data_IF_600763017261
#
_entry.id   IF_600763017261
#
_cell.length_a   1.000
_cell.length_b   1.000
_cell.length_c   1.000
_cell.angle_alpha   90.00
_cell.angle_beta   90.00
_cell.angle_gamma   90.00
#
_symmetry.space_group_name_H-M   'P 1'
#
loop_
_entity.id
_entity.type
_entity.pdbx_description
1 polymer ?
#
# COMPACT_ATOMS: atom_id res chain seq x y z
N UNK A 1 17.66 -10.74 -14.34
CA UNK A 1 17.81 -9.99 -13.11
C UNK A 1 16.23 -9.63 -12.41
N UNK A 2 16.46 -9.47 -11.10
CA UNK A 2 15.30 -9.51 -10.36
C UNK A 2 14.75 -7.88 -10.40
N UNK A 3 13.33 -7.59 -10.74
CA UNK A 3 13.20 -6.03 -11.07
C UNK A 3 13.05 -5.27 -9.60
N UNK A 4 13.01 -4.08 -9.28
CA UNK A 4 13.04 -3.33 -7.97
C UNK A 4 11.25 -3.49 -8.07
N UNK A 5 10.54 -3.40 -6.62
CA UNK A 5 9.43 -3.50 -6.61
C UNK A 5 9.16 -2.05 -6.18
N UNK A 6 7.96 -1.50 -6.48
CA UNK A 6 7.54 0.00 -5.67
C UNK A 6 5.77 -0.43 -5.77
N UNK A 7 5.30 -0.98 -4.42
CA UNK A 7 3.57 -1.46 -4.30
C UNK A 7 2.89 -0.26 -4.08
N UNK A 8 3.35 1.23 -4.24
CA UNK A 8 2.41 2.27 -4.09
C UNK A 8 3.41 3.66 -4.87
N UNK A 9 3.05 4.37 -5.39
CA UNK A 9 3.32 5.23 -6.21
C UNK A 9 2.24 6.42 -6.93
N UNK A 10 2.47 7.69 -7.05
CA UNK A 10 1.60 8.66 -7.83
C UNK A 10 2.16 8.65 -8.94
N UNK A 11 3.36 8.22 -9.33
CA UNK A 11 4.14 8.59 -10.22
C UNK A 11 4.34 7.68 -11.53
N UNK A 12 4.03 7.92 -12.78
CA UNK A 12 4.23 6.80 -13.93
C UNK A 12 5.82 6.66 -14.15
N UNK A 13 6.07 5.48 -13.88
CA UNK A 13 7.57 5.10 -14.17
C UNK A 13 7.66 3.82 -14.81
N UNK A 14 8.79 4.09 -16.14
CA UNK A 14 8.49 3.84 -17.51
C UNK A 14 10.07 3.20 -17.31
N UNK A 15 10.72 2.66 -16.23
CA UNK A 15 11.84 1.94 -16.00
C UNK A 15 11.52 0.12 -16.45
N UNK A 16 11.99 -0.43 -17.23
CA UNK A 16 11.81 -1.83 -17.45
C UNK A 16 12.14 -1.99 -16.09
N UNK A 17 13.55 -1.92 -15.35
CA UNK A 17 14.03 -2.94 -14.20
C UNK A 17 13.13 -2.52 -12.73
N UNK A 18 11.66 -1.80 -12.65
CA UNK A 18 11.06 -1.72 -12.13
C UNK A 18 9.59 -1.70 -12.20
N UNK A 19 9.15 -3.02 -11.49
CA UNK A 19 7.57 -3.27 -11.18
C UNK A 19 6.78 -2.08 -10.28
N UNK A 20 6.30 -1.00 -10.84
CA UNK A 20 5.61 -0.25 -9.94
C UNK A 20 4.01 0.13 -9.82
N UNK A 21 3.33 -0.11 -9.25
CA UNK A 21 2.05 -0.15 -9.01
C UNK A 21 1.53 1.12 -8.77
N UNK A 22 1.06 2.01 -9.55
CA UNK A 22 0.40 3.14 -9.35
C UNK A 22 -0.58 3.53 -9.22
N UNK A 23 -0.74 4.27 -8.04
CA UNK A 23 -2.46 4.47 -8.15
C UNK A 23 -3.16 5.43 -8.90
N UNK A 24 -4.17 5.33 -9.46
CA UNK A 24 -5.46 5.45 -10.32
C UNK A 24 -5.73 6.12 -10.23
N UNK A 25 -6.26 6.80 -8.88
CA UNK A 25 -7.45 7.84 -8.48
C UNK A 25 -6.76 9.15 -8.97
N UNK A 26 -5.41 9.28 -8.49
CA UNK A 26 -4.49 10.31 -8.43
C UNK A 26 -3.90 10.93 -9.59
N UNK A 27 -3.75 9.60 -10.60
CA UNK A 27 -3.04 9.67 -11.96
C UNK A 27 -3.95 10.79 -12.81
N UNK A 28 -3.16 12.15 -13.12
CA UNK A 28 -4.19 12.30 -14.20
C UNK A 28 -4.92 11.48 -14.89
N UNK A 29 -6.41 11.86 -15.63
CA UNK A 29 -6.92 11.03 -16.68
C UNK A 29 -6.24 11.06 -17.95
N UNK A 30 -5.53 11.71 -18.68
CA UNK A 30 -4.81 11.77 -19.89
C UNK A 30 -3.94 10.66 -19.51
N UNK A 31 -3.42 10.25 -18.58
CA UNK A 31 -2.46 9.36 -18.21
C UNK A 31 -2.99 8.16 -17.97
N UNK A 32 -4.24 7.90 -17.79
CA UNK A 32 -4.27 6.41 -16.65
C UNK A 32 -4.13 4.89 -18.18
N UNK A 33 -4.48 5.49 -19.30
CA UNK A 33 -4.38 4.68 -19.73
C UNK A 33 -2.73 4.20 -20.31
N UNK A 34 -2.05 4.70 -19.69
CA UNK A 34 -0.11 4.34 -19.70
C UNK A 34 0.11 3.66 -18.59
N UNK A 35 -0.88 3.47 -17.64
CA UNK A 35 -0.40 2.50 -16.60
C UNK A 35 -0.22 1.25 -16.99
N UNK A 36 0.92 0.31 -16.95
CA UNK A 36 1.26 -0.84 -17.10
C UNK A 36 -0.10 -1.81 -16.05
N UNK A 37 1.00 -1.47 -14.53
CA UNK A 37 -0.02 -2.04 -13.46
C UNK A 37 -0.40 -1.11 -12.20
N UNK A 38 -1.80 -1.02 -11.83
CA UNK A 38 -2.02 0.20 -10.74
C UNK A 38 -2.69 -0.47 -9.51
N UNK A 39 -3.35 0.03 -8.59
CA UNK A 39 -4.22 -0.19 -7.79
C UNK A 39 -5.20 1.00 -7.73
N UNK A 40 -6.60 0.41 -7.47
CA UNK A 40 -7.66 1.70 -7.53
C UNK A 40 -8.64 1.60 -6.38
N UNK A 41 -8.92 2.33 -5.75
CA UNK A 41 -9.51 2.46 -4.48
C UNK A 41 -10.04 4.07 -4.56
N UNK A 42 -10.78 4.38 -3.42
CA UNK A 42 -11.54 5.12 -3.52
C UNK A 42 -11.21 6.17 -1.61
N UNK A 43 -10.03 6.71 -2.11
CA UNK A 43 -9.56 7.82 -1.18
C UNK A 43 -10.06 8.18 -0.15
N UNK A 44 -10.04 8.10 1.34
CA UNK A 44 -10.64 9.00 2.40
C UNK A 44 -10.45 10.58 2.42
N UNK A 45 -9.95 10.70 1.57
CA UNK A 45 -9.74 12.41 1.04
C UNK A 45 -11.03 12.90 -0.41
N UNK A 46 -11.12 11.99 -0.98
CA UNK A 46 -11.69 11.84 -1.85
C UNK A 46 -13.39 11.20 -2.26
N UNK A 47 -14.04 11.12 -1.18
CA UNK A 47 -15.27 10.11 -0.97
C UNK A 47 -16.08 11.32 -1.47
N UNK A 48 -16.99 11.07 -2.17
CA UNK A 48 -18.18 11.38 -2.81
C UNK A 48 -19.49 11.22 -2.27
N UNK A 49 -19.89 11.66 -0.98
CA UNK A 49 -20.95 11.21 -0.68
C UNK A 49 -22.36 11.35 -1.07
N UNK A 50 -22.49 12.68 -2.16
CA UNK A 50 -23.70 12.97 -2.89
C UNK A 50 -23.84 11.62 -4.49
N UNK A 51 -22.58 11.35 -4.88
CA UNK A 51 -22.43 10.49 -5.76
C UNK A 51 -21.78 9.47 -5.93
N UNK A 52 -21.58 9.23 -4.43
CA UNK A 52 -21.19 7.71 -3.99
C UNK A 52 -21.16 6.58 -4.90
N UNK A 53 -22.40 6.05 -5.22
CA UNK A 53 -22.65 4.72 -6.09
C UNK A 53 -22.17 5.14 -7.35
N UNK A 54 -22.05 6.69 -7.97
CA UNK A 54 -21.38 6.39 -9.56
C UNK A 54 -19.80 6.65 -9.45
N UNK A 55 -19.09 6.82 -8.15
CA UNK A 55 -17.98 6.55 -7.56
C UNK A 55 -17.04 5.03 -7.41
N UNK A 56 -18.46 4.32 -6.84
CA UNK A 56 -17.89 3.29 -6.52
C UNK A 56 -18.67 1.86 -7.66
N UNK A 57 -19.39 2.16 -8.44
CA UNK A 57 -19.20 1.51 -10.23
C UNK A 57 -18.23 1.76 -10.61
N UNK A 58 -17.47 3.43 -11.00
CA UNK A 58 -16.39 3.84 -11.55
C UNK A 58 -14.91 2.37 -11.33
N UNK A 59 -14.89 2.76 -9.77
CA UNK A 59 -13.98 1.51 -8.70
C UNK A 59 -14.02 0.43 -9.81
N UNK A 60 -15.28 -0.29 -9.41
CA UNK A 60 -15.56 -1.54 -9.51
C UNK A 60 -15.07 -2.36 -11.22
N UNK A 61 -15.20 -1.10 -12.09
CA UNK A 61 -15.13 -1.44 -13.04
C UNK A 61 -13.51 -1.74 -13.51
N UNK A 62 -12.64 -0.70 -12.81
CA UNK A 62 -11.28 -0.65 -12.73
C UNK A 62 -10.66 -2.01 -11.79
N UNK A 63 -11.35 -2.23 -10.89
CA UNK A 63 -11.21 -3.11 -9.85
C UNK A 63 -10.44 -4.40 -10.71
N UNK A 64 -11.57 -5.12 -11.64
CA UNK A 64 -11.48 -6.60 -12.38
C UNK A 64 -10.55 -6.32 -13.46
N UNK A 65 -10.29 -5.16 -14.07
CA UNK A 65 -8.99 -5.15 -15.03
C UNK A 65 -7.82 -6.15 -14.82
N UNK A 66 -7.41 -6.47 -15.61
CA UNK A 66 -6.34 -8.06 -15.06
C UNK A 66 -5.10 -6.88 -14.57
N UNK A 67 -4.69 -6.03 -15.39
CA UNK A 67 -3.74 -4.68 -14.44
C UNK A 67 -3.79 -4.16 -13.49
N UNK A 68 -4.50 -4.34 -12.89
CA UNK A 68 -5.41 -3.98 -11.56
C UNK A 68 -4.48 -4.58 -10.57
N UNK A 69 -3.86 -4.36 -9.60
CA UNK A 69 -3.26 -5.31 -8.72
C UNK A 69 -3.76 -5.42 -7.30
N UNK A 70 -4.15 -4.54 -6.56
CA UNK A 70 -5.06 -3.74 -5.78
C UNK A 70 -5.75 -3.21 -5.70
N UNK A 71 -6.95 -3.48 -4.86
CA UNK A 71 -7.75 -2.54 -4.17
C UNK A 71 -6.86 -1.40 -2.81
N UNK A 72 -6.88 0.15 -3.58
CA UNK A 72 -6.32 1.04 -3.12
C UNK A 72 -5.99 1.91 -3.89
N UNK A 73 -5.62 3.32 -3.49
CA UNK A 73 -5.14 3.23 -1.97
C UNK A 73 -6.82 3.86 -1.56
N UNK A 74 -7.07 3.50 -0.24
CA UNK A 74 -8.84 3.40 0.18
C UNK A 74 -8.17 3.39 2.00
N UNK A 75 -9.18 3.68 2.90
CA UNK A 75 -8.78 3.39 4.79
C UNK A 75 -9.59 4.74 5.34
N UNK A 76 -8.57 5.05 6.17
CA UNK A 76 -8.97 6.21 7.33
C UNK A 76 -8.53 7.36 7.22
N UNK A 77 -8.78 8.44 7.60
CA UNK A 77 -7.90 9.60 8.26
C UNK A 77 -9.11 10.55 9.10
N UNK A 78 -8.30 10.67 10.46
CA UNK A 78 -9.47 11.00 11.07
C UNK A 78 -8.93 12.60 11.27
N UNK A 79 -7.68 13.15 10.35
CA UNK A 79 -8.05 14.31 10.13
C UNK A 79 -8.68 14.93 8.78
N UNK A 80 -8.78 14.56 7.65
CA UNK A 80 -9.61 15.20 6.74
C UNK A 80 -10.60 14.13 5.88
N UNK A 81 -11.32 14.66 5.21
CA UNK A 81 -12.12 13.60 4.30
C UNK A 81 -13.61 13.98 5.49
N UNK A 82 -14.42 13.07 5.04
CA UNK A 82 -15.84 13.10 6.14
C UNK A 82 -15.76 11.93 7.19
N UNK A 83 -16.54 12.23 8.09
CA UNK A 83 -16.74 11.41 9.34
C UNK A 83 -16.52 10.52 9.28
N UNK A 84 -15.21 9.61 10.07
CA UNK A 84 -14.81 8.40 10.28
C UNK A 84 -15.97 7.18 10.17
N UNK A 85 -17.45 7.63 10.27
CA UNK A 85 -18.29 6.31 10.39
C UNK A 85 -18.82 6.10 8.48
N UNK A 86 -19.08 7.30 7.98
CA UNK A 86 -19.14 7.39 6.43
C UNK A 86 -17.49 6.57 5.69
N UNK A 87 -16.34 7.05 6.45
CA UNK A 87 -15.01 6.27 5.90
C UNK A 87 -14.94 5.02 5.88
N UNK A 88 -15.21 4.26 7.35
CA UNK A 88 -15.52 3.20 7.45
C UNK A 88 -16.27 2.37 6.87
N UNK A 89 -17.40 3.01 6.31
CA UNK A 89 -18.30 2.37 5.86
C UNK A 89 -18.13 2.00 4.51
N UNK A 90 -17.87 3.34 3.84
CA UNK A 90 -16.77 3.00 2.27
C UNK A 90 -15.33 1.95 2.37
N UNK A 91 -14.96 2.24 3.59
CA UNK A 91 -13.33 1.11 3.28
C UNK A 91 -14.09 -0.08 3.54
N UNK A 92 -15.07 -0.13 4.40
CA UNK A 92 -15.49 -2.27 4.09
C UNK A 92 -16.13 -2.14 2.83
N UNK A 93 -16.55 -1.67 2.09
CA UNK A 93 -17.60 -1.83 0.76
C UNK A 93 -16.32 -1.81 0.09
N UNK A 94 -14.95 -1.56 0.17
CA UNK A 94 -14.01 -1.80 -0.51
C UNK A 94 -13.03 -3.06 0.02
N UNK A 95 -13.37 -3.10 1.01
CA UNK A 95 -12.50 -4.43 1.63
C UNK A 95 -13.48 -6.01 1.25
N UNK A 96 -14.72 -5.99 0.86
CA UNK A 96 -15.80 -6.39 0.21
C UNK A 96 -15.58 -6.83 -1.32
N UNK A 97 -15.11 -6.00 -1.96
CA UNK A 97 -14.84 -5.82 -3.01
C UNK A 97 -13.60 -6.82 -3.39
N UNK A 98 -12.41 -6.33 -2.54
CA UNK A 98 -10.91 -6.75 -2.74
C UNK A 98 -11.31 -8.45 -1.93
N UNK A 99 -11.83 -8.52 -1.28
CA UNK A 99 -12.33 -10.34 -1.14
C UNK A 99 -12.87 -10.97 -2.53
N UNK A 100 -13.77 -10.17 -3.16
CA UNK A 100 -14.45 -11.07 -3.94
C UNK A 100 -13.91 -11.08 -5.47
N UNK A 101 -12.80 -10.10 -5.75
CA UNK A 101 -12.42 -9.77 -6.73
C UNK A 101 -10.61 -10.94 -6.09
N UNK A 102 -10.30 -11.38 -5.27
CA UNK A 102 -9.16 -11.83 -4.50
C UNK A 102 -7.80 -10.90 -4.61
N UNK A 103 -7.64 -9.89 -4.16
CA UNK A 103 -6.93 -8.72 -4.38
C UNK A 103 -6.54 -8.33 -3.06
N UNK A 104 -5.07 -8.27 -2.94
CA UNK A 104 -4.80 -7.12 -1.69
C UNK A 104 -5.42 -5.65 -1.68
N UNK A 105 -5.22 -5.26 -0.24
CA UNK A 105 -5.91 -3.74 -0.15
C UNK A 105 -4.47 -3.08 0.34
N UNK A 106 -4.49 -1.98 -0.52
CA UNK A 106 -3.75 -0.89 0.10
C UNK A 106 -3.96 0.19 0.77
N UNK A 107 -3.75 0.23 2.34
CA UNK A 107 -4.14 0.98 3.14
C UNK A 107 -3.92 2.32 3.61
N UNK A 108 -4.37 3.16 3.08
CA UNK A 108 -4.21 4.40 3.87
C UNK A 108 -4.57 4.91 5.48
N UNK A 109 -3.68 5.00 6.43
CA UNK A 109 -3.93 5.67 7.95
C UNK A 109 -3.40 6.17 8.40
N UNK A 110 -4.52 7.54 8.88
CA UNK A 110 -4.25 8.63 9.68
C UNK A 110 -4.59 8.99 10.70
N UNK A 111 -3.83 8.50 11.84
CA UNK A 111 -4.41 8.89 13.35
C UNK A 111 -6.01 8.15 13.76
N UNK A 112 -6.43 6.91 13.03
CA UNK A 112 -7.03 5.95 13.08
C UNK A 112 -6.99 4.63 13.21
N UNK A 113 -5.51 4.39 14.14
CA UNK A 113 -5.57 3.18 14.23
C UNK A 113 -6.10 2.13 15.04
N UNK A 114 -7.02 2.73 15.97
CA UNK A 114 -7.60 1.70 16.53
C UNK A 114 -8.99 0.95 15.75
N UNK A 115 -9.39 1.83 15.03
CA UNK A 115 -10.43 1.23 14.48
C UNK A 115 -9.97 0.60 13.16
N UNK A 116 -8.91 1.00 12.41
CA UNK A 116 -7.78 -0.18 11.54
C UNK A 116 -8.09 -1.81 12.17
N UNK A 117 -7.26 -1.75 13.49
CA UNK A 117 -7.24 -2.77 14.17
C UNK A 117 -8.58 -3.62 13.88
N UNK A 118 -9.67 -3.03 14.37
CA UNK A 118 -10.95 -3.95 14.89
C UNK A 118 -10.97 -4.53 13.00
N UNK A 119 -11.03 -3.17 12.09
CA UNK A 119 -11.64 -3.70 10.32
C UNK A 119 -10.24 -5.08 10.40
N UNK A 120 -8.80 -4.67 10.57
CA UNK A 120 -8.24 -5.59 10.08
C UNK A 120 -8.65 -7.09 10.81
N UNK A 121 -8.81 -7.20 12.03
CA UNK A 121 -8.88 -8.15 12.92
C UNK A 121 -10.43 -8.81 12.31
N UNK A 122 -11.69 -8.33 12.20
CA UNK A 122 -13.09 -8.36 11.51
C UNK A 122 -12.61 -9.50 9.84
N UNK A 123 -11.38 -9.02 9.45
CA UNK A 123 -11.64 -9.27 7.74
C UNK A 123 -10.03 -9.89 7.72
N UNK A 124 -9.75 -10.54 9.03
CA UNK A 124 -8.00 -11.18 8.65
C UNK A 124 -8.62 -12.41 8.01
N UNK A 125 -7.36 -13.01 7.37
CA UNK A 125 -7.14 -14.21 6.69
C UNK A 125 -8.12 -13.99 5.57
N UNK A 126 -8.93 -13.17 5.09
CA UNK A 126 -10.23 -13.21 4.03
C UNK A 126 -9.46 -12.56 3.00
N UNK A 127 -8.50 -11.58 3.07
CA UNK A 127 -7.75 -10.67 2.46
C UNK A 127 -6.54 -9.98 2.90
N UNK A 128 -5.39 -9.85 2.05
CA UNK A 128 -4.20 -9.41 2.20
C UNK A 128 -4.38 -7.60 2.59
N UNK A 129 -3.62 -6.99 4.07
CA UNK A 129 -3.38 -6.39 4.12
C UNK A 129 -2.11 -5.25 3.98
N UNK A 130 -2.18 -3.82 2.87
CA UNK A 130 -0.47 -3.66 3.04
C UNK A 130 -0.54 -1.84 3.47
N UNK A 131 -0.59 -1.43 5.16
CA UNK A 131 -0.57 -0.41 5.52
C UNK A 131 0.41 0.17 4.57
N UNK A 132 0.31 1.12 3.43
CA UNK A 132 0.89 2.04 3.05
C UNK A 132 1.95 3.29 3.93
N UNK A 133 2.82 3.57 3.30
CA UNK A 133 3.76 4.98 4.21
C UNK A 133 3.59 5.07 5.66
N UNK A 134 4.20 3.58 6.10
CA UNK A 134 4.45 3.45 7.63
C UNK A 134 5.16 3.54 8.12
N UNK A 135 5.05 4.63 9.67
CA UNK A 135 6.01 5.64 9.90
C UNK A 135 5.30 6.25 11.34
N UNK A 136 4.77 4.94 12.04
CA UNK A 136 4.27 5.09 13.37
C UNK A 136 5.19 4.45 14.44
N UNK A 137 4.53 4.56 15.34
CA UNK A 137 5.75 3.90 16.82
C UNK A 137 5.26 2.25 16.72
N UNK A 138 6.42 1.69 17.47
CA UNK A 138 6.83 0.57 17.60
C UNK A 138 5.70 -1.07 17.87
N UNK A 139 4.72 -0.20 18.73
CA UNK A 139 3.46 -0.88 19.52
C UNK A 139 1.96 -1.38 18.00
N UNK A 140 2.20 -0.08 17.34
CA UNK A 140 1.41 0.01 16.26
C UNK A 140 2.19 -1.31 15.46
N UNK A 141 3.03 -1.37 14.79
CA UNK A 141 4.01 -1.85 14.08
C UNK A 141 3.74 -3.47 14.49
N UNK A 142 4.06 -3.63 15.98
CA UNK A 142 3.97 -4.94 16.24
C UNK A 142 2.22 -5.53 16.65
N UNK A 143 1.38 -5.10 16.35
CA UNK A 143 0.10 -4.82 16.34
C UNK A 143 -0.65 -5.84 15.08
N UNK A 144 -0.13 -4.75 13.80
CA UNK A 144 -0.22 -4.78 12.33
C UNK A 144 0.23 -6.54 11.98
N UNK A 145 1.60 -6.39 12.10
CA UNK A 145 2.29 -7.63 12.09
C UNK A 145 1.92 -8.57 12.44
N UNK A 146 1.09 -8.71 13.62
CA UNK A 146 0.56 -10.00 14.75
C UNK A 146 -0.79 -9.96 13.66
N UNK A 147 -1.23 -9.27 12.98
CA UNK A 147 -2.65 -9.22 12.52
C UNK A 147 -2.55 -10.05 10.96
N UNK A 148 -1.34 -10.17 10.68
CA UNK A 148 -0.76 -10.43 9.55
C UNK A 148 -0.68 -9.76 8.28
N UNK A 149 -0.83 -8.62 8.55
CA UNK A 149 -0.81 -7.26 7.45
C UNK A 149 0.72 -6.86 7.18
N UNK A 150 0.86 -6.62 6.29
CA UNK A 150 2.06 -6.30 5.54
C UNK A 150 2.58 -4.61 6.06
N UNK A 151 3.80 -4.41 6.36
CA UNK A 151 4.06 -2.85 6.24
C UNK A 151 4.76 -2.25 4.93
N UNK A 152 4.65 -1.53 4.70
CA UNK A 152 5.29 -0.50 3.63
C UNK A 152 5.87 0.82 4.07
N UNK A 153 7.41 0.88 3.48
CA UNK A 153 7.90 1.60 3.84
C UNK A 153 8.84 2.74 2.78
N UNK A 154 8.23 3.57 3.18
CA UNK A 154 8.49 4.93 1.56
C UNK A 154 10.00 5.68 2.14
N UNK A 155 10.01 6.64 1.82
CA UNK A 155 10.71 7.69 1.57
C UNK A 155 11.83 8.32 2.83
N UNK A 156 10.89 7.84 4.40
CA UNK A 156 11.43 8.24 5.56
C UNK A 156 12.16 7.38 6.37
N UNK A 157 12.44 6.28 5.52
CA UNK A 157 13.82 5.39 5.09
C UNK A 157 14.84 6.04 5.35
N UNK A 158 15.00 7.09 4.72
CA UNK A 158 16.73 7.79 4.19
C UNK A 158 16.91 9.19 5.02
N UNK A 159 15.76 9.35 5.88
CA UNK A 159 15.95 10.08 6.83
C UNK A 159 16.63 9.31 8.10
N UNK A 160 18.04 10.22 8.07
CA UNK A 160 18.83 9.58 8.92
C UNK A 160 18.64 9.94 10.00
N UNK A 161 17.82 10.82 10.89
CA UNK A 161 17.76 10.91 12.05
C UNK A 161 16.21 9.99 12.61
N UNK A 162 15.62 9.41 11.73
CA UNK A 162 14.56 8.35 11.86
C UNK A 162 14.78 7.25 12.57
N UNK A 163 15.55 7.02 13.41
CA UNK A 163 16.04 5.89 14.21
C UNK A 163 14.91 5.06 14.83
N UNK A 164 13.98 5.67 14.97
CA UNK A 164 12.81 4.66 15.85
C UNK A 164 12.57 4.09 14.65
N UNK A 165 12.15 4.52 13.09
CA UNK A 165 11.21 3.79 11.77
C UNK A 165 12.36 2.52 11.64
N UNK A 166 13.75 2.82 11.55
CA UNK A 166 14.74 2.26 11.17
C UNK A 166 14.90 1.04 11.89
N UNK A 167 14.57 1.26 13.27
CA UNK A 167 14.63 0.09 14.47
C UNK A 167 13.10 -0.97 13.67
N UNK A 168 12.25 -0.41 13.91
CA UNK A 168 10.92 -0.37 13.25
C UNK A 168 11.33 -1.09 11.97
N UNK A 169 11.88 -1.20 11.17
CA UNK A 169 12.38 -2.00 9.84
C UNK A 169 13.06 -2.75 10.11
N UNK A 170 13.96 -2.47 10.71
CA UNK A 170 14.93 -3.65 11.33
C UNK A 170 14.10 -5.32 11.86
N UNK A 171 13.58 -4.89 12.84
CA UNK A 171 12.30 -5.80 13.71
C UNK A 171 11.31 -6.00 12.59
N UNK A 172 11.04 -5.67 11.45
CA UNK A 172 9.83 -6.49 10.39
C UNK A 172 10.00 -7.82 10.10
N UNK A 173 9.49 -8.40 9.61
CA UNK A 173 10.33 -9.88 9.78
C UNK A 173 10.14 -9.60 8.00
N UNK A 174 11.19 -10.28 7.49
CA UNK A 174 11.31 -10.51 5.76
C UNK A 174 10.02 -10.81 4.86
N UNK A 175 8.97 -11.53 5.45
CA UNK A 175 8.00 -12.08 4.86
C UNK A 175 6.83 -11.09 4.77
N UNK A 176 6.88 -9.92 5.77
CA UNK A 176 5.66 -9.09 6.02
C UNK A 176 6.23 -7.75 5.55
N UNK A 177 6.87 -7.19 4.78
CA UNK A 177 7.31 -5.90 4.31
C UNK A 177 7.28 -5.68 2.56
N UNK A 178 7.45 -4.07 2.26
CA UNK A 178 7.74 -3.93 1.40
C UNK A 178 8.25 -2.43 0.83
N UNK A 179 8.36 -2.11 0.15
CA UNK A 179 9.15 -0.87 -0.71
C UNK A 179 8.30 0.05 -1.20
N UNK A 180 8.21 1.72 -1.14
CA UNK A 180 7.36 2.33 -1.99
C UNK A 180 8.22 3.73 -1.92
N UNK A 181 7.64 4.09 -2.99
CA UNK A 181 7.62 5.71 -3.15
C UNK A 181 6.99 6.49 -2.96
N UNK A 182 5.68 6.37 -3.03
CA UNK A 182 4.64 7.23 -2.79
C UNK A 182 4.37 8.42 -3.75
N UNK A 183 4.35 9.91 -3.18
CA UNK A 183 4.63 10.87 -3.93
C UNK A 183 5.90 11.36 -4.00
N UNK A 184 6.86 10.74 -3.29
CA UNK A 184 8.19 11.68 -3.29
C UNK A 184 9.03 11.30 -4.29
N UNK A 185 10.10 12.66 -4.35
CA UNK A 185 11.12 12.82 -5.45
C UNK A 185 11.83 11.98 -5.48
N UNK A 186 12.09 11.10 -4.37
CA UNK A 186 13.24 10.33 -4.88
C UNK A 186 12.80 8.53 -4.96
N UNK A 187 14.06 8.24 -5.67
CA UNK A 187 14.09 7.21 -6.50
C UNK A 187 13.92 5.81 -5.83
N UNK A 188 13.20 5.03 -6.00
CA UNK A 188 12.86 3.86 -5.42
C UNK A 188 13.74 2.73 -4.97
N UNK A 189 14.65 2.89 -5.80
CA UNK A 189 16.13 2.01 -5.91
C UNK A 189 16.46 2.85 -4.50
N UNK A 190 17.07 4.12 -4.18
CA UNK A 190 17.33 4.91 -2.90
C UNK A 190 17.16 4.50 -1.76
N UNK A 191 15.99 4.04 -1.35
CA UNK A 191 15.06 3.29 -0.59
C UNK A 191 15.50 1.95 -0.42
N UNK A 192 15.42 1.09 -1.27
CA UNK A 192 16.02 -0.36 -1.75
C UNK A 192 17.83 -0.60 -0.98
N UNK A 193 18.59 0.88 -1.03
CA UNK A 193 19.76 0.85 -0.62
C UNK A 193 19.87 1.29 0.81
N UNK A 194 18.84 1.93 1.40
CA UNK A 194 18.66 2.24 3.24
C UNK A 194 17.86 0.98 3.21
N UNK A 195 17.25 0.51 2.76
CA UNK A 195 16.16 -1.02 3.71
C UNK A 195 17.76 -1.91 3.64
N UNK A 196 18.36 -2.07 2.77
CA UNK A 196 19.24 -3.21 2.53
C UNK A 196 20.55 -2.84 4.32
N UNK A 197 21.13 -1.40 4.34
CA UNK A 197 22.15 -1.21 5.50
C UNK A 197 21.10 -1.17 6.50
N UNK A 198 19.93 -0.97 6.44
CA UNK A 198 19.20 -1.24 8.11
C UNK A 198 19.09 -2.89 8.42
N UNK A 199 19.05 -3.60 7.44
CA UNK A 199 18.61 -4.73 7.47
C UNK A 199 20.33 -5.71 7.44
N UNK A 200 21.70 -5.08 7.51
CA UNK A 200 22.47 -5.52 7.13
C UNK A 200 22.75 -7.03 5.96
N UNK A 201 22.45 -6.55 4.62
CA UNK A 201 21.89 -7.29 3.36
C UNK A 201 22.59 -6.58 2.29
N UNK A 202 22.93 -7.72 1.28
CA UNK A 202 22.84 -7.09 0.03
C UNK A 202 21.86 -6.52 -0.68
N UNK A 203 22.18 -5.68 -1.49
CA UNK A 203 20.76 -5.25 -2.21
C UNK A 203 20.09 -6.30 -3.15
N UNK A 204 20.61 -7.30 -3.49
CA UNK A 204 20.19 -8.22 -4.19
C UNK A 204 19.30 -9.10 -3.40
N UNK A 205 19.85 -9.56 -2.50
CA UNK A 205 19.13 -10.34 -1.46
C UNK A 205 17.97 -9.31 -0.81
N UNK A 206 17.90 -7.62 -0.69
CA UNK A 206 16.75 -7.16 -0.23
C UNK A 206 15.75 -7.44 -1.64
N UNK A 207 15.84 -7.14 -2.54
CA UNK A 207 15.20 -7.19 -4.01
C UNK A 207 14.78 -8.79 -4.24
N UNK A 208 15.66 -9.76 -3.49
CA UNK A 208 14.86 -11.35 -3.10
C UNK A 208 13.66 -10.73 -2.76
N UNK A 209 13.85 -10.88 -1.20
CA UNK A 209 13.13 -10.49 -0.38
C UNK A 209 11.76 -10.02 -0.67
N UNK A 210 11.78 -8.83 -1.47
CA UNK A 210 10.32 -8.12 -1.40
C UNK A 210 9.94 -8.42 -2.79
N UNK A 211 10.73 -8.98 -3.93
CA UNK A 211 10.17 -9.99 -5.32
C UNK A 211 9.27 -11.36 -4.31
N UNK A 212 9.84 -11.89 -3.78
CA UNK A 212 8.94 -13.12 -2.78
C UNK A 212 7.64 -12.57 -2.13
N UNK A 213 7.86 -11.66 -1.48
CA UNK A 213 6.67 -10.85 -0.96
C UNK A 213 6.02 -10.68 -1.84
N UNK A 214 6.02 -9.76 -3.46
CA UNK A 214 4.90 -9.08 -4.27
C UNK A 214 5.05 -10.61 -4.84
N UNK A 215 5.31 -11.51 -5.11
CA UNK A 215 4.78 -13.02 -5.49
C UNK A 215 3.76 -13.55 -4.84
N UNK A 216 4.09 -13.60 -3.70
CA UNK A 216 2.93 -14.45 -2.65
C UNK A 216 1.79 -13.36 -2.40
N UNK A 217 1.82 -11.99 -2.75
CA UNK A 217 0.16 -11.17 -2.75
C UNK A 217 -0.31 -10.68 -3.69
N UNK A 218 0.81 -10.07 -5.06
CA UNK A 218 0.30 -10.08 -5.86
C UNK A 218 -0.33 -11.10 -7.33
N UNK A 219 0.58 -12.21 -7.16
CA UNK A 219 0.35 -13.17 -8.11
C UNK A 219 -0.44 -14.47 -7.28
N UNK A 220 -1.39 -14.64 -7.85
CA UNK A 220 -2.40 -15.89 -7.53
C UNK A 220 -1.47 -17.13 -8.23
N UNK A 221 -0.41 -17.54 -8.08
CA UNK A 221 0.27 -18.76 -9.22
C UNK A 221 -0.05 -19.75 -7.44
#
# INVERSE_FOLDING_TARGET
>A
MIPFINIHTHQIDVNYNIISIADWCTTPISQRSNLLLFSAGIHPWFINTINFDKQYQALKEQAIKTNCKAIGECGLDKLKGPDLSIQISIFEKQIALAIQIKKPVIVHCVQAYDMLFAIIKKYQNQVVFIIHGFNQNPQIALQLLKLGAYLSFGNALLNVKNERLKYIFAQTPNHQFFIENDDAACKVEQIYEAAASIKKCELNVMKEIIFANYKTVFTHE
#
